data_IF_897211199051
#
_entry.id   IF_897211199051
#
_cell.length_a   1.000
_cell.length_b   1.000
_cell.length_c   1.000
_cell.angle_alpha   90.00
_cell.angle_beta   90.00
_cell.angle_gamma   90.00
#
_symmetry.space_group_name_H-M   'P 1'
#
loop_
_entity.id
_entity.type
_entity.pdbx_description
1 polymer ?
#
# COMPACT_ATOMS: atom_id res chain seq x y z
N UNK A 1 -13.07 -3.27 -15.96
CA UNK A 1 -11.78 -2.68 -15.44
C UNK A 1 -11.71 -1.74 -14.81
N UNK A 2 -11.83 -1.54 -13.28
CA UNK A 2 -11.81 -0.31 -12.38
C UNK A 2 -10.56 0.58 -12.99
N UNK A 3 -10.79 1.69 -13.56
CA UNK A 3 -9.70 2.96 -13.80
C UNK A 3 -8.56 2.90 -12.41
N UNK A 4 -7.45 3.32 -12.66
CA UNK A 4 -6.62 4.13 -12.07
C UNK A 4 -7.21 5.38 -11.05
N UNK A 5 -7.51 5.68 -12.05
CA UNK A 5 -8.44 6.97 -11.43
C UNK A 5 -9.30 7.08 -10.61
N UNK A 6 -10.25 5.97 -10.72
CA UNK A 6 -11.41 5.12 -10.13
C UNK A 6 -10.54 4.76 -8.53
N UNK A 7 -9.90 3.82 -8.63
CA UNK A 7 -8.76 3.24 -7.72
C UNK A 7 -8.57 4.08 -6.52
N UNK A 8 -7.96 5.11 -7.23
CA UNK A 8 -6.89 5.78 -6.18
C UNK A 8 -7.97 6.76 -5.76
N UNK A 9 -9.24 7.23 -6.30
CA UNK A 9 -10.07 8.59 -5.41
C UNK A 9 -10.97 7.07 -4.30
N UNK A 10 -10.98 5.74 -4.66
CA UNK A 10 -11.47 4.91 -3.23
C UNK A 10 -10.26 4.56 -2.53
N UNK A 11 -9.40 4.49 -2.64
CA UNK A 11 -7.91 4.49 -1.75
C UNK A 11 -7.83 5.92 -0.92
N UNK A 12 -8.09 7.03 -1.65
CA UNK A 12 -8.08 7.96 -1.20
C UNK A 12 -8.93 9.30 -0.11
N UNK A 13 -10.11 8.58 -0.59
CA UNK A 13 -11.73 8.12 0.45
C UNK A 13 -11.63 7.48 1.83
N UNK A 14 -10.58 6.53 1.87
CA UNK A 14 -10.25 5.67 2.47
C UNK A 14 -9.38 6.07 3.87
N UNK A 15 -8.34 6.94 3.20
CA UNK A 15 -6.99 7.21 3.79
C UNK A 15 -7.48 8.49 4.47
N UNK A 16 -8.67 9.47 3.91
CA UNK A 16 -9.36 10.26 4.54
C UNK A 16 -9.77 9.98 6.14
N UNK A 17 -10.89 9.15 5.43
CA UNK A 17 -11.56 8.32 6.93
C UNK A 17 -10.49 7.73 7.67
N UNK A 18 -9.65 7.16 7.45
CA UNK A 18 -8.39 6.80 8.52
C UNK A 18 -7.72 7.99 9.33
N UNK A 19 -7.37 8.82 8.77
CA UNK A 19 -6.68 10.10 9.81
C UNK A 19 -7.61 10.58 10.31
N UNK A 20 -9.29 10.80 9.94
CA UNK A 20 -9.97 11.53 10.58
C UNK A 20 -10.37 10.03 11.99
N UNK A 21 -10.52 9.20 11.44
CA UNK A 21 -10.22 8.03 12.69
C UNK A 21 -9.48 8.22 13.70
N UNK A 22 -8.04 8.34 13.30
CA UNK A 22 -7.00 8.28 14.47
C UNK A 22 -7.04 9.32 14.67
N UNK A 23 -7.60 10.94 14.57
CA UNK A 23 -7.63 12.19 15.17
C UNK A 23 -8.95 11.95 15.74
N UNK A 24 -9.59 11.14 15.86
CA UNK A 24 -10.84 11.34 16.67
C UNK A 24 -10.54 11.02 18.70
N UNK A 25 -11.59 12.08 19.24
CA UNK A 25 -11.42 12.05 20.67
C UNK A 25 -11.23 10.44 21.21
N UNK A 26 -11.81 9.52 20.43
CA UNK A 26 -11.62 8.28 20.97
C UNK A 26 -10.03 7.61 21.00
N UNK A 27 -10.00 7.96 19.73
CA UNK A 27 -7.95 7.82 19.34
C UNK A 27 -6.74 8.64 20.21
N UNK A 28 -7.68 9.95 20.86
CA UNK A 28 -6.58 10.66 21.65
C UNK A 28 -6.36 9.59 23.07
N UNK A 29 -7.41 9.80 23.42
CA UNK A 29 -7.72 8.50 24.79
C UNK A 29 -7.18 7.26 25.03
N UNK A 30 -6.58 6.95 23.63
CA UNK A 30 -6.23 5.70 23.72
C UNK A 30 -5.09 5.35 23.35
N UNK A 31 -4.40 6.64 22.90
CA UNK A 31 -2.86 6.79 22.98
C UNK A 31 -1.92 7.38 23.94
N UNK A 32 -3.14 8.12 24.78
CA UNK A 32 -3.08 8.07 26.33
C UNK A 32 -3.01 7.23 27.14
N UNK A 33 -3.48 6.14 26.83
CA UNK A 33 -3.80 4.44 27.60
C UNK A 33 -5.07 5.09 28.46
N UNK A 34 -5.92 5.95 28.42
CA UNK A 34 -6.91 5.72 29.28
C UNK A 34 -7.97 4.77 28.80
N UNK A 35 -8.71 4.60 27.64
CA UNK A 35 -9.50 3.39 27.40
C UNK A 35 -9.05 2.34 27.81
N UNK A 36 -7.69 1.83 28.09
CA UNK A 36 -7.09 0.84 28.57
C UNK A 36 -7.47 0.80 30.21
N UNK A 37 -7.46 1.65 31.05
CA UNK A 37 -7.79 2.03 32.03
C UNK A 37 -9.08 1.62 32.29
N UNK A 38 -10.08 2.40 31.60
CA UNK A 38 -11.59 2.57 31.21
C UNK A 38 -11.86 0.82 31.19
N UNK A 39 -11.38 0.09 29.83
CA UNK A 39 -11.91 -0.76 29.69
C UNK A 39 -11.43 -2.19 31.43
N UNK A 40 -10.01 -1.80 31.72
CA UNK A 40 -9.98 -2.48 33.20
C UNK A 40 -11.09 -2.47 34.10
N UNK A 41 -11.29 -0.82 34.11
CA UNK A 41 -12.32 -1.13 35.42
C UNK A 41 -13.91 -1.20 35.12
N UNK A 42 -14.01 -1.23 34.02
CA UNK A 42 -15.63 -2.15 33.39
C UNK A 42 -15.52 -3.51 33.52
N UNK A 43 -14.48 -4.38 32.63
CA UNK A 43 -14.01 -5.72 33.17
C UNK A 43 -14.23 -6.18 34.77
N UNK A 44 -13.07 -5.11 35.41
CA UNK A 44 -13.17 -5.49 36.48
C UNK A 44 -14.44 -5.37 37.74
N UNK A 45 -15.22 -4.67 37.45
CA UNK A 45 -16.14 -4.13 38.06
C UNK A 45 -17.52 -5.22 36.93
N UNK A 46 -17.28 -5.91 36.32
CA UNK A 46 -18.43 -6.71 35.47
C UNK A 46 -17.94 -8.23 36.10
N UNK A 47 -16.76 -8.66 36.20
CA UNK A 47 -16.74 -10.24 36.46
C UNK A 47 -15.69 -10.49 37.06
N UNK A 48 -14.78 -9.63 37.93
CA UNK A 48 -13.81 -9.81 39.09
C UNK A 48 -14.01 -8.82 40.13
N UNK A 49 -15.00 -9.80 41.11
CA UNK A 49 -15.31 -9.33 42.51
C UNK A 49 -14.20 -8.66 43.24
N UNK A 50 -12.99 -9.90 43.11
CA UNK A 50 -11.60 -9.46 43.98
C UNK A 50 -10.71 -8.71 43.67
N UNK A 51 -11.47 -7.91 42.46
CA UNK A 51 -10.12 -6.79 42.01
C UNK A 51 -10.12 -5.35 43.01
N UNK A 52 -8.71 -4.93 42.99
CA UNK A 52 -8.44 -3.75 44.08
C UNK A 52 -9.69 -2.68 44.01
N UNK A 53 -10.74 -2.46 42.41
CA UNK A 53 -11.33 -1.75 41.98
C UNK A 53 -12.73 -2.16 42.00
N UNK A 54 -12.93 -3.08 42.98
CA UNK A 54 -14.77 -4.10 43.48
C UNK A 54 -14.78 -3.96 44.90
N UNK A 55 -13.48 -4.25 45.58
CA UNK A 55 -13.08 -4.84 46.78
C UNK A 55 -13.47 -3.29 47.42
N UNK A 56 -14.89 -3.72 48.25
CA UNK A 56 -15.08 -2.62 49.23
C UNK A 56 -16.55 -1.91 48.78
N UNK A 57 -17.18 -2.10 47.26
CA UNK A 57 -18.64 -1.77 46.83
C UNK A 57 -19.56 -2.92 47.47
N UNK A 58 -20.74 -1.62 47.80
CA UNK A 58 -21.87 -2.49 48.22
C UNK A 58 -22.35 -2.78 46.40
N UNK A 59 -23.32 -3.99 46.49
CA UNK A 59 -23.84 -3.94 44.93
C UNK A 59 -24.55 -3.21 44.46
N UNK A 60 -25.36 -2.02 45.14
CA UNK A 60 -25.17 -0.75 44.56
C UNK A 60 -24.32 -0.08 44.22
N UNK A 61 -23.49 0.55 44.35
CA UNK A 61 -22.36 0.91 43.71
C UNK A 61 -21.55 0.36 43.02
N UNK A 62 -21.66 -0.77 42.94
CA UNK A 62 -20.97 -1.73 41.65
C UNK A 62 -21.87 -1.51 40.77
N UNK A 63 -23.55 -1.72 40.51
CA UNK A 63 -24.29 -1.39 39.25
C UNK A 63 -24.10 -0.08 38.99
N UNK A 64 -24.34 0.77 40.25
CA UNK A 64 -23.60 2.32 39.34
C UNK A 64 -22.51 2.74 38.52
N UNK A 65 -21.84 1.85 39.30
CA UNK A 65 -19.83 2.17 38.59
C UNK A 65 -20.29 1.84 36.88
N UNK A 66 -20.80 0.22 36.88
CA UNK A 66 -21.06 -0.31 35.96
C UNK A 66 -22.11 0.24 34.60
N UNK A 67 -23.15 1.10 35.15
CA UNK A 67 -23.47 2.09 34.34
C UNK A 67 -22.84 2.92 33.70
N UNK A 68 -21.98 4.08 34.85
CA UNK A 68 -21.33 5.19 34.06
C UNK A 68 -20.11 4.74 33.58
N UNK A 69 -19.30 3.82 33.60
CA UNK A 69 -18.19 2.90 32.72
C UNK A 69 -18.95 2.30 31.59
N UNK A 70 -19.94 1.73 31.55
CA UNK A 70 -20.63 1.44 30.14
C UNK A 70 -19.85 1.97 29.01
N UNK A 71 -20.10 3.27 28.81
CA UNK A 71 -20.61 4.55 27.60
C UNK A 71 -19.08 4.28 26.80
N UNK A 72 -18.10 4.05 27.90
CA UNK A 72 -16.33 4.39 27.56
C UNK A 72 -15.89 3.13 26.91
N UNK A 73 -16.52 2.53 27.61
CA UNK A 73 -16.22 0.50 27.13
C UNK A 73 -16.92 0.03 25.87
N UNK A 74 -18.30 0.35 25.43
CA UNK A 74 -18.68 0.77 24.18
C UNK A 74 -17.99 1.52 23.30
N UNK A 75 -17.85 2.56 23.19
CA UNK A 75 -17.13 3.35 22.27
C UNK A 75 -15.29 3.06 22.28
N UNK A 76 -14.51 2.31 23.34
CA UNK A 76 -13.45 1.76 23.37
C UNK A 76 -13.86 0.56 22.08
N UNK A 77 -14.44 -0.58 22.61
CA UNK A 77 -15.14 -1.83 21.25
C UNK A 77 -15.12 -0.97 19.88
N UNK A 78 -16.01 -0.24 20.07
CA UNK A 78 -16.36 0.16 18.01
C UNK A 78 -15.35 1.15 17.73
N UNK A 79 -14.71 1.94 18.64
CA UNK A 79 -13.99 2.01 17.78
C UNK A 79 -12.44 1.00 17.36
N UNK A 80 -12.03 0.42 18.41
CA UNK A 80 -11.43 -1.44 18.08
C UNK A 80 -11.82 -1.83 16.69
N UNK A 81 -12.97 -2.26 17.00
CA UNK A 81 -13.69 -2.94 15.30
C UNK A 81 -13.40 -2.00 14.43
N UNK A 82 -13.98 -0.63 14.26
CA UNK A 82 -13.86 0.16 13.31
C UNK A 82 -12.72 0.60 12.60
N UNK A 83 -11.41 0.75 13.37
CA UNK A 83 -10.06 0.41 12.83
C UNK A 83 -9.17 -0.12 12.33
N UNK A 84 -9.82 -1.33 13.02
CA UNK A 84 -9.43 -2.87 12.46
C UNK A 84 -10.66 -3.13 11.11
N UNK A 85 -11.82 -2.80 10.67
CA UNK A 85 -12.28 -2.88 9.63
C UNK A 85 -11.96 -1.86 8.65
N UNK A 86 -11.56 -0.51 8.70
CA UNK A 86 -11.52 0.36 8.02
C UNK A 86 -9.62 0.55 7.65
N UNK A 87 -8.78 -0.08 8.31
CA UNK A 87 -7.20 -0.81 8.23
C UNK A 87 -7.18 -1.70 7.23
N UNK A 88 -8.10 -2.84 7.17
CA UNK A 88 -8.65 -4.05 6.14
C UNK A 88 -8.88 -3.77 4.83
N UNK A 89 -9.77 -2.05 5.11
CA UNK A 89 -10.28 -1.76 3.71
C UNK A 89 -9.16 -1.09 2.94
N UNK A 90 -8.61 0.03 3.84
CA UNK A 90 -7.48 0.49 3.45
C UNK A 90 -6.88 -0.15 2.37
N UNK A 91 -5.99 -1.76 2.95
CA UNK A 91 -5.36 -2.29 2.27
C UNK A 91 -5.45 -2.76 0.95
N UNK A 92 -6.63 -3.31 1.07
CA UNK A 92 -7.33 -3.13 -0.37
C UNK A 92 -7.57 -2.41 -1.18
N UNK A 93 -7.70 -1.48 -0.76
CA UNK A 93 -7.93 -0.24 -1.56
C UNK A 93 -6.61 -0.01 -2.12
N UNK A 94 -5.72 -0.19 -1.60
CA UNK A 94 -4.40 0.44 -1.98
C UNK A 94 -3.53 -0.51 -3.16
N UNK A 95 -3.96 -1.88 -2.48
CA UNK A 95 -3.45 -2.96 -3.74
C UNK A 95 -4.23 -2.97 -4.82
N UNK A 96 -5.44 -2.69 -5.10
CA UNK A 96 -6.29 -2.23 -5.96
C UNK A 96 -5.60 -1.41 -6.99
N UNK A 97 -5.13 -0.11 -6.29
CA UNK A 97 -5.05 0.89 -6.86
C UNK A 97 -3.22 1.21 -7.33
N UNK A 98 -2.54 0.32 -6.96
CA UNK A 98 -1.17 -0.35 -7.14
C UNK A 98 -1.49 -1.06 -8.13
N UNK A 99 -2.54 -2.36 -8.34
CA UNK A 99 -2.22 -3.24 -9.98
C UNK A 99 -2.96 -2.34 -10.87
N UNK A 100 -4.07 -1.57 -10.32
CA UNK A 100 -3.99 -0.60 -11.22
C UNK A 100 -3.30 0.53 -12.19
N UNK A 101 -2.75 0.95 -11.33
CA UNK A 101 -1.39 1.89 -11.93
C UNK A 101 -0.10 0.86 -12.64
N UNK A 102 -0.15 -0.35 -12.24
CA UNK A 102 0.69 -1.38 -12.80
C UNK A 102 0.27 -1.62 -14.36
N UNK A 103 -1.07 -1.96 -14.46
CA UNK A 103 -2.11 -1.70 -15.72
C UNK A 103 -1.49 -1.22 -16.41
N UNK A 104 -1.65 0.79 -15.69
CA UNK A 104 -1.30 1.92 -16.57
C UNK A 104 0.03 1.89 -17.33
N UNK A 105 0.51 1.63 -16.89
CA UNK A 105 2.54 1.36 -16.39
C UNK A 105 2.92 0.61 -18.00
N UNK A 106 2.23 -0.69 -17.89
CA UNK A 106 2.49 -1.76 -18.35
C UNK A 106 1.97 -1.14 -19.77
N UNK A 107 0.55 -0.33 -20.20
CA UNK A 107 0.35 0.13 -20.83
C UNK A 107 1.17 0.85 -21.66
N UNK A 108 1.43 1.98 -20.90
CA UNK A 108 2.25 2.96 -20.97
C UNK A 108 4.11 2.47 -21.71
N UNK A 109 4.23 1.47 -21.28
CA UNK A 109 5.60 0.68 -21.94
C UNK A 109 5.20 0.54 -23.10
N UNK A 110 4.30 -0.41 -23.59
CA UNK A 110 3.81 -0.92 -24.89
C UNK A 110 3.85 0.23 -25.83
N UNK A 111 3.37 1.20 -25.61
CA UNK A 111 3.12 2.63 -26.23
C UNK A 111 4.57 3.12 -26.40
N UNK A 112 5.51 3.07 -25.71
CA UNK A 112 6.77 3.49 -25.77
C UNK A 112 7.60 3.44 -26.30
N UNK A 113 8.04 4.03 -27.68
CA UNK A 113 9.28 3.58 -28.42
C UNK A 113 11.06 3.81 -27.81
N UNK A 114 11.19 3.35 -28.45
CA UNK A 114 13.11 3.03 -28.18
C UNK A 114 13.58 1.78 -27.46
N UNK A 115 14.91 2.35 -26.95
CA UNK A 115 15.38 1.31 -26.18
C UNK A 115 14.79 0.65 -24.85
N UNK A 116 14.86 -0.92 -24.72
CA UNK A 116 14.37 -1.21 -24.00
C UNK A 116 14.52 -1.17 -22.00
N UNK A 117 15.86 -0.96 -21.87
CA UNK A 117 16.25 -0.17 -20.82
C UNK A 117 15.80 1.17 -19.92
N UNK A 118 15.82 1.66 -21.22
CA UNK A 118 15.33 3.04 -20.87
C UNK A 118 13.82 2.98 -20.95
N UNK A 119 12.97 2.54 -21.52
CA UNK A 119 11.74 2.10 -21.48
C UNK A 119 10.84 1.63 -20.25
N UNK A 120 11.61 0.70 -19.74
CA UNK A 120 11.55 0.25 -18.24
C UNK A 120 11.76 1.01 -17.21
N UNK A 121 13.06 1.81 -17.54
CA UNK A 121 13.24 2.95 -16.40
C UNK A 121 12.08 4.20 -16.52
N UNK A 122 11.92 4.46 -17.49
CA UNK A 122 10.96 5.72 -17.74
C UNK A 122 9.90 5.56 -17.57
N UNK A 123 8.82 4.28 -17.76
CA UNK A 123 7.72 3.75 -17.20
C UNK A 123 7.80 3.77 -15.44
N UNK A 124 9.06 2.78 -14.87
CA UNK A 124 8.62 2.28 -13.32
C UNK A 124 9.16 4.03 -12.41
N UNK A 125 9.87 5.13 -12.70
CA UNK A 125 10.40 6.02 -12.44
C UNK A 125 8.92 7.22 -12.29
N UNK A 126 8.13 6.73 -13.56
CA UNK A 126 6.98 7.38 -13.62
C UNK A 126 5.79 6.96 -12.60
N UNK A 127 6.15 5.86 -12.75
CA UNK A 127 5.24 5.15 -11.61
C UNK A 127 5.39 5.13 -10.13
N UNK A 128 6.54 5.81 -9.49
CA UNK A 128 7.36 5.93 -8.29
C UNK A 128 6.71 7.26 -8.27
N UNK A 129 7.09 8.23 -8.76
CA UNK A 129 6.45 9.36 -8.63
C UNK A 129 5.10 9.13 -8.26
N UNK A 130 4.40 8.80 -9.50
CA UNK A 130 2.88 8.57 -8.98
C UNK A 130 2.41 7.89 -7.77
N UNK A 131 2.77 6.74 -7.18
CA UNK A 131 2.46 6.44 -6.07
C UNK A 131 2.83 7.49 -4.89
N UNK A 132 3.70 7.87 -5.12
CA UNK A 132 4.53 8.64 -4.10
C UNK A 132 3.94 9.98 -3.73
N UNK A 133 3.56 10.76 -5.01
CA UNK A 133 1.97 11.99 -4.61
C UNK A 133 0.84 11.60 -4.48
N UNK A 134 0.10 10.67 -5.26
CA UNK A 134 -0.99 10.00 -5.55
C UNK A 134 -1.64 9.12 -4.48
N UNK A 135 -1.00 8.33 -3.79
CA UNK A 135 -0.99 6.97 -2.89
C UNK A 135 -0.97 7.08 -1.32
N UNK A 136 0.56 6.70 -1.16
CA UNK A 136 0.93 6.00 0.23
C UNK A 136 2.26 7.30 0.26
N UNK A 137 3.09 7.38 -0.26
CA UNK A 137 4.24 8.16 -0.16
C UNK A 137 5.57 7.39 0.12
N UNK A 138 5.23 6.07 -0.61
CA UNK A 138 6.56 5.59 -0.36
C UNK A 138 7.26 5.82 -1.37
N UNK A 139 6.50 5.89 -3.52
CA UNK A 139 7.53 5.95 -4.05
C UNK A 139 8.36 4.78 -4.53
N UNK A 140 7.73 4.21 -4.15
CA UNK A 140 8.55 2.72 -5.16
C UNK A 140 7.60 1.71 -5.43
N UNK A 141 7.72 1.58 -6.77
CA UNK A 141 6.85 0.50 -7.68
C UNK A 141 8.00 -0.76 -7.61
N UNK A 142 7.68 -1.72 -7.21
CA UNK A 142 7.96 -3.17 -7.27
C UNK A 142 7.39 -4.20 -8.40
N UNK A 143 8.40 -4.19 -8.85
CA UNK A 143 8.80 -5.23 -9.92
C UNK A 143 9.40 -6.98 -10.02
N UNK A 144 9.36 -6.68 -8.79
CA UNK A 144 10.66 -7.79 -8.17
C UNK A 144 9.78 -8.67 -7.61
N UNK A 145 8.94 -8.48 -6.48
CA UNK A 145 8.25 -9.40 -6.42
C UNK A 145 6.72 -9.56 -6.54
N UNK A 146 6.64 -11.11 -6.99
CA UNK A 146 5.68 -11.35 -7.97
C UNK A 146 4.18 -11.45 -7.64
N UNK A 147 4.20 -11.24 -5.89
CA UNK A 147 3.01 -11.18 -5.63
C UNK A 147 2.83 -9.84 -5.16
N UNK A 148 3.37 -8.36 -5.07
CA UNK A 148 3.02 -7.59 -5.40
C UNK A 148 1.90 -6.61 -6.35
N UNK A 149 1.10 -6.36 -5.94
CA UNK A 149 -0.58 -5.62 -6.73
C UNK A 149 0.19 -5.30 -7.77
N UNK A 150 1.53 -4.10 -7.63
CA UNK A 150 1.56 -2.94 -9.15
C UNK A 150 2.26 -4.34 -10.17
N UNK A 151 3.40 -5.36 -9.46
CA UNK A 151 3.97 -6.02 -10.82
C UNK A 151 2.89 -7.07 -11.34
N UNK A 152 2.09 -7.77 -10.82
CA UNK A 152 1.05 -8.14 -11.29
C UNK A 152 0.15 -7.44 -12.06
N UNK A 153 -0.14 -6.15 -11.84
CA UNK A 153 -1.07 -5.59 -12.96
C UNK A 153 -0.01 -5.01 -13.91
N UNK A 154 1.20 -4.74 -13.76
CA UNK A 154 2.52 -4.12 -14.71
C UNK A 154 2.55 -5.67 -16.10
N UNK A 155 2.69 -6.71 -15.35
CA UNK A 155 3.07 -7.98 -16.44
C UNK A 155 1.50 -8.55 -17.14
N UNK A 156 0.57 -7.71 -16.41
CA UNK A 156 -0.51 -8.45 -16.95
C UNK A 156 -0.86 -7.34 -18.44
N UNK A 157 -0.13 -6.38 -18.39
CA UNK A 157 -0.39 -5.55 -19.70
C UNK A 157 0.74 -4.92 -20.78
N UNK A 158 2.26 -5.08 -20.14
CA UNK A 158 3.41 -5.20 -20.91
C UNK A 158 3.67 -6.09 -21.80
N UNK A 159 2.86 -7.11 -21.74
CA UNK A 159 3.28 -8.42 -22.11
C UNK A 159 4.72 -9.00 -22.10
N UNK A 160 5.25 -8.07 -21.20
CA UNK A 160 6.52 -8.80 -20.62
C UNK A 160 6.51 -9.91 -19.49
N UNK A 161 7.10 -11.40 -19.57
CA UNK A 161 7.50 -12.22 -18.56
C UNK A 161 8.93 -11.61 -17.84
N UNK A 162 8.72 -11.70 -16.50
CA UNK A 162 9.20 -10.90 -15.34
C UNK A 162 10.88 -11.58 -15.22
N UNK A 163 10.90 -12.57 -15.70
CA UNK A 163 12.60 -13.39 -15.78
C UNK A 163 13.25 -12.76 -17.23
N UNK A 164 12.47 -12.78 -18.52
CA UNK A 164 13.28 -12.24 -19.29
C UNK A 164 12.87 -10.72 -18.93
N UNK A 165 12.61 -10.03 -18.30
CA UNK A 165 12.36 -8.68 -18.54
C UNK A 165 13.55 -8.23 -17.72
N UNK A 166 14.29 -9.02 -16.76
CA UNK A 166 15.54 -9.16 -16.18
C UNK A 166 16.79 -9.49 -16.56
N UNK A 167 16.77 -10.81 -17.14
CA UNK A 167 17.65 -10.81 -18.23
C UNK A 167 17.80 -10.04 -19.35
N UNK A 168 17.19 -9.11 -19.82
CA UNK A 168 17.02 -8.53 -20.55
C UNK A 168 18.10 -7.16 -20.42
N UNK A 169 17.26 -6.75 -19.10
CA UNK A 169 17.71 -5.28 -18.60
C UNK A 169 19.18 -5.82 -18.49
N UNK A 170 19.78 -6.88 -17.71
CA UNK A 170 20.97 -7.20 -17.66
C UNK A 170 22.19 -7.07 -18.77
N UNK A 171 21.07 -7.30 -20.19
CA UNK A 171 21.88 -7.57 -21.32
C UNK A 171 22.12 -6.47 -21.83
N UNK A 172 21.25 -5.24 -21.94
CA UNK A 172 21.34 -3.72 -21.68
C UNK A 172 22.58 -3.32 -20.96
N UNK A 173 22.55 -3.79 -19.93
CA UNK A 173 23.53 -3.02 -18.59
C UNK A 173 24.97 -3.68 -19.47
N UNK A 174 25.35 -4.89 -19.31
CA UNK A 174 26.18 -5.32 -19.95
C UNK A 174 26.94 -4.98 -21.05
N UNK A 175 25.98 -4.37 -22.28
CA UNK A 175 26.62 -3.67 -23.58
C UNK A 175 26.52 -2.58 -23.31
N UNK A 176 26.26 -1.68 -22.60
CA UNK A 176 26.25 -0.40 -22.32
C UNK A 176 27.58 -0.14 -21.56
N UNK A 177 27.76 -1.03 -20.77
CA UNK A 177 29.68 -0.95 -20.23
C UNK A 177 30.47 -1.81 -21.12
N UNK A 178 30.37 -1.96 -22.41
CA UNK A 178 31.26 -2.43 -23.53
C UNK A 178 31.68 -4.26 -22.67
N UNK A 179 30.56 -4.38 -21.63
CA UNK A 179 31.12 -5.95 -21.44
C UNK A 179 30.68 -7.00 -22.64
N UNK A 180 29.87 -6.58 -23.31
CA UNK A 180 29.07 -7.74 -24.29
C UNK A 180 29.02 -7.27 -25.90
N UNK A 181 29.19 -7.92 -26.67
CA UNK A 181 28.59 -7.51 -28.10
C UNK A 181 27.51 -8.26 -28.11
N UNK A 182 26.71 -7.50 -28.80
CA UNK A 182 25.36 -8.02 -29.25
C UNK A 182 25.23 -8.29 -30.64
N UNK A 183 24.00 -9.85 -31.13
CA UNK A 183 24.50 -9.98 -32.41
C UNK A 183 23.33 -8.36 -32.76
N UNK A 184 23.22 -8.31 -34.03
CA UNK A 184 21.81 -7.46 -34.75
C UNK A 184 20.32 -7.96 -34.36
N UNK A 185 20.26 -9.05 -34.43
CA UNK A 185 18.96 -9.92 -33.40
C UNK A 185 18.57 -9.21 -32.38
N UNK A 186 19.82 -9.22 -31.50
CA UNK A 186 19.35 -8.21 -30.14
C UNK A 186 19.59 -7.38 -30.37
N UNK A 187 20.30 -6.44 -30.94
CA UNK A 187 19.91 -5.04 -30.80
C UNK A 187 18.99 -5.01 -31.35
N UNK A 188 18.28 -5.18 -32.53
CA UNK A 188 17.00 -4.68 -32.72
C UNK A 188 15.61 -5.47 -32.04
N UNK A 189 15.87 -5.99 -31.20
CA UNK A 189 14.72 -6.73 -30.27
C UNK A 189 14.71 -6.13 -29.01
N UNK A 190 16.04 -5.29 -28.59
CA UNK A 190 16.12 -4.13 -27.32
C UNK A 190 16.09 -3.07 -27.44
N UNK A 191 15.61 -2.48 -29.05
CA UNK A 191 15.71 -1.53 -29.21
C UNK A 191 17.15 -0.82 -29.70
N UNK A 192 18.02 -0.98 -29.56
CA UNK A 192 19.25 -0.58 -29.09
C UNK A 192 20.27 -0.26 -30.88
N UNK A 193 19.43 -0.63 -31.88
CA UNK A 193 19.65 -0.62 -33.21
C UNK A 193 19.84 0.57 -33.70
N UNK A 194 18.89 1.65 -33.57
CA UNK A 194 19.02 3.10 -34.24
C UNK A 194 19.98 4.03 -33.02
N UNK A 195 20.54 3.55 -31.94
CA UNK A 195 21.42 4.22 -31.20
C UNK A 195 22.91 3.70 -31.91
N UNK A 196 23.26 2.56 -32.28
CA UNK A 196 23.96 2.39 -33.15
C UNK A 196 24.49 2.95 -34.23
N UNK A 197 23.18 3.92 -35.14
CA UNK A 197 23.13 3.99 -36.18
C UNK A 197 24.05 6.02 -36.05
N UNK A 198 23.47 6.08 -34.92
CA UNK A 198 23.88 7.36 -34.81
C UNK A 198 25.14 7.95 -34.11
N UNK A 199 26.06 6.77 -33.45
CA UNK A 199 27.18 7.06 -33.41
C UNK A 199 28.39 7.15 -34.46
N UNK A 200 27.56 7.32 -35.62
CA UNK A 200 28.44 7.34 -37.27
C UNK A 200 28.15 8.74 -38.01
N UNK A 201 27.70 9.71 -36.81
CA UNK A 201 27.87 11.39 -37.52
C UNK A 201 28.69 11.92 -36.52
#
# INVERSE_FOLDING_TARGET
>A
MKTYTEARRAYRKLASQWTELLNSPVAVQARLGKLQGDLQVYLDLKFFPSSPYVVGLSQGEREIALRAAQPAFLASCQFAKRRYELRKALAQALAAALHALGERTGLEYLAMPGAFDKRVQAVLSHADMTRKYQLDGLGYANVIDKDDPFAKGFFAKSKLQRDQMFADLKVCTEYRYRARVLSNEELYRLGLAEEVSDESR
#
